data_IF_318824875113
#
_entry.id   IF_318824875113
#
_cell.length_a   1.000
_cell.length_b   1.000
_cell.length_c   1.000
_cell.angle_alpha   90.00
_cell.angle_beta   90.00
_cell.angle_gamma   90.00
#
_symmetry.space_group_name_H-M   'P 1'
#
loop_
_entity.id
_entity.type
_entity.pdbx_description
1 polymer ?
#
# COMPACT_ATOMS: atom_id res chain seq x y z
N UNK A 1 -27.45 -5.66 -23.39
CA UNK A 1 -27.82 -7.02 -24.04
C UNK A 1 -28.15 -7.87 -23.41
N UNK A 2 -29.03 -8.83 -23.88
CA UNK A 2 -29.76 -9.69 -23.38
C UNK A 2 -28.88 -11.03 -22.97
N UNK A 3 -28.29 -11.25 -21.84
CA UNK A 3 -27.67 -12.63 -21.83
C UNK A 3 -28.33 -13.84 -21.57
N UNK A 4 -27.96 -15.14 -21.61
CA UNK A 4 -28.63 -16.33 -21.97
C UNK A 4 -28.91 -16.94 -20.69
N UNK A 5 -29.73 -17.21 -20.39
CA UNK A 5 -30.87 -17.93 -19.02
C UNK A 5 -29.61 -18.55 -18.30
N UNK A 6 -28.87 -19.36 -19.16
CA UNK A 6 -27.72 -19.87 -18.91
C UNK A 6 -26.52 -19.11 -18.40
N UNK A 7 -26.20 -18.03 -18.91
CA UNK A 7 -25.03 -17.50 -17.93
C UNK A 7 -25.85 -16.48 -16.64
N UNK A 8 -26.62 -16.56 -16.60
CA UNK A 8 -27.99 -15.34 -15.87
C UNK A 8 -27.26 -16.38 -14.50
N UNK A 9 -27.62 -17.96 -14.58
CA UNK A 9 -27.93 -18.56 -13.87
C UNK A 9 -26.29 -19.18 -13.63
N UNK A 10 -25.74 -18.98 -14.10
CA UNK A 10 -23.87 -19.59 -14.01
C UNK A 10 -23.53 -17.96 -12.91
N UNK A 11 -23.61 -16.70 -13.49
CA UNK A 11 -23.89 -15.73 -12.46
C UNK A 11 -24.26 -15.71 -10.94
N UNK A 12 -25.30 -16.66 -11.28
CA UNK A 12 -26.30 -16.02 -9.93
C UNK A 12 -25.85 -16.68 -9.03
N UNK A 13 -24.98 -18.28 -9.47
CA UNK A 13 -24.62 -19.25 -8.75
C UNK A 13 -23.01 -19.02 -8.48
N UNK A 14 -22.09 -17.83 -9.05
CA UNK A 14 -21.06 -17.85 -8.65
C UNK A 14 -21.36 -16.42 -7.59
N UNK A 15 -22.43 -15.74 -7.23
CA UNK A 15 -22.49 -15.26 -5.84
C UNK A 15 -22.90 -15.60 -5.15
N UNK A 16 -23.74 -17.23 -4.88
CA UNK A 16 -23.89 -17.71 -3.53
C UNK A 16 -23.11 -18.78 -3.12
N UNK A 17 -21.73 -18.62 -4.32
CA UNK A 17 -20.55 -19.33 -3.63
C UNK A 17 -20.16 -18.95 -2.32
N UNK A 18 -19.66 -19.33 -1.05
CA UNK A 18 -18.99 -18.32 -0.04
C UNK A 18 -17.17 -18.36 -0.28
N UNK A 19 -17.36 -17.05 -0.81
CA UNK A 19 -15.77 -16.59 -0.98
C UNK A 19 -15.41 -17.58 0.64
N UNK A 20 -14.30 -17.72 -0.12
CA UNK A 20 -13.42 -18.37 0.99
C UNK A 20 -12.50 -16.61 1.38
N UNK A 21 -13.25 -16.84 2.89
CA UNK A 21 -12.55 -15.51 3.74
C UNK A 21 -11.17 -15.96 4.24
N UNK A 22 -10.31 -15.82 3.34
CA UNK A 22 -8.74 -15.95 3.98
C UNK A 22 -8.87 -14.79 4.76
N UNK A 23 -7.99 -14.80 5.93
CA UNK A 23 -7.90 -14.04 6.83
C UNK A 23 -7.56 -13.48 6.12
N UNK A 24 -7.67 -11.82 5.88
CA UNK A 24 -7.45 -10.82 4.82
C UNK A 24 -5.71 -10.06 5.27
N UNK A 25 -5.35 -10.44 4.14
CA UNK A 25 -3.66 -9.60 4.58
C UNK A 25 -3.79 -7.96 4.80
N UNK A 26 -3.56 -7.42 6.43
CA UNK A 26 -3.70 -6.53 7.14
C UNK A 26 -2.93 -5.58 6.62
N UNK A 27 -2.14 -5.81 5.50
CA UNK A 27 -1.45 -4.94 4.27
C UNK A 27 -1.74 -5.52 3.08
N UNK A 28 -1.68 -4.22 2.03
CA UNK A 28 -2.10 -4.18 1.15
C UNK A 28 -0.56 -4.08 0.15
N UNK A 29 -0.03 -5.16 -0.48
CA UNK A 29 0.94 -4.75 -1.48
C UNK A 29 1.09 -4.81 -2.39
N UNK A 30 1.16 -3.83 -3.44
CA UNK A 30 1.11 -3.58 -4.96
C UNK A 30 2.10 -4.68 -5.60
N UNK A 31 2.85 -5.89 -4.81
CA UNK A 31 3.42 -6.47 -5.51
C UNK A 31 2.92 -8.23 -5.69
N UNK A 32 1.54 -7.88 -4.59
CA UNK A 32 0.76 -9.31 -4.84
C UNK A 32 0.13 -9.46 -5.39
N UNK A 33 -0.36 -7.99 -6.31
CA UNK A 33 -1.67 -8.19 -7.19
C UNK A 33 -1.01 -9.11 -8.02
N UNK A 34 -1.74 -10.12 -8.39
CA UNK A 34 -1.54 -11.24 -9.73
C UNK A 34 -1.44 -9.73 -11.04
N UNK A 35 -0.87 -10.53 -12.04
CA UNK A 35 -0.51 -10.19 -12.87
C UNK A 35 -1.60 -9.83 -14.17
N UNK A 36 -1.72 -8.66 -14.55
CA UNK A 36 -3.21 -8.04 -15.63
C UNK A 36 -4.71 -7.94 -14.66
N UNK A 37 -4.36 -8.19 -13.24
CA UNK A 37 -5.19 -8.04 -12.05
C UNK A 37 -5.65 -6.74 -11.65
N UNK A 38 -6.59 -6.30 -11.13
CA UNK A 38 -6.96 -4.77 -10.83
C UNK A 38 -7.49 -4.98 -9.38
N UNK A 39 -7.00 -3.67 -8.13
CA UNK A 39 -7.53 -3.75 -7.20
C UNK A 39 -8.51 -2.83 -6.82
N UNK A 40 -9.49 -2.59 -6.19
CA UNK A 40 -10.22 -1.49 -6.14
C UNK A 40 -10.28 -1.20 -4.57
N UNK A 41 -10.23 0.25 -4.34
CA UNK A 41 -9.99 0.77 -2.74
C UNK A 41 -10.57 2.05 -2.44
N UNK A 42 -10.40 2.52 -1.47
CA UNK A 42 -10.73 3.52 -0.98
C UNK A 42 -10.25 4.21 0.08
N UNK A 43 -9.85 5.37 -0.04
CA UNK A 43 -8.80 5.77 1.12
C UNK A 43 -9.35 6.51 1.90
N UNK A 44 -9.13 5.62 3.42
CA UNK A 44 -10.28 6.05 4.90
C UNK A 44 -9.44 7.39 5.64
N UNK A 45 -7.61 7.81 5.29
CA UNK A 45 -7.52 9.19 5.71
C UNK A 45 -7.00 9.80 4.28
N UNK A 46 -6.81 11.00 4.31
CA UNK A 46 -6.35 12.20 3.40
C UNK A 46 -5.06 12.25 3.06
N UNK A 47 -4.23 12.54 4.35
CA UNK A 47 -2.85 12.72 4.32
C UNK A 47 -2.69 11.35 4.37
N UNK A 48 -0.95 10.87 3.86
CA UNK A 48 -0.51 9.78 4.47
C UNK A 48 0.55 9.62 5.23
N UNK A 49 0.58 8.60 6.69
CA UNK A 49 1.76 8.49 6.83
C UNK A 49 3.17 8.60 6.43
N UNK A 50 4.07 9.16 6.27
CA UNK A 50 5.17 9.47 5.28
C UNK A 50 6.55 9.25 6.26
N UNK A 51 7.52 8.49 6.05
CA UNK A 51 8.93 8.12 6.58
C UNK A 51 9.54 7.68 5.31
N UNK A 52 11.03 7.51 6.19
CA UNK A 52 11.99 7.36 5.18
C UNK A 52 12.38 5.68 5.79
N UNK A 53 12.36 4.41 4.92
CA UNK A 53 12.61 3.11 4.90
C UNK A 53 13.54 2.92 4.46
N UNK A 54 14.71 1.72 5.26
CA UNK A 54 15.54 1.30 4.52
C UNK A 54 15.12 -0.46 4.87
N UNK A 55 15.70 -1.19 3.91
CA UNK A 55 15.44 -2.86 4.23
C UNK A 55 16.54 -3.32 4.96
N UNK A 56 16.83 -3.56 5.60
CA UNK A 56 18.58 -4.62 6.27
C UNK A 56 18.25 -5.49 6.17
N UNK A 57 19.67 -6.59 6.43
CA UNK A 57 19.21 -8.01 6.31
C UNK A 57 20.09 -8.37 7.78
N UNK A 58 19.97 -8.85 8.50
CA UNK A 58 20.36 -9.30 10.05
C UNK A 58 21.81 -10.32 9.63
N UNK A 59 23.11 -9.73 10.09
CA UNK A 59 23.94 -10.62 9.90
C UNK A 59 24.51 -11.77 10.22
N UNK A 60 23.55 -12.56 11.23
CA UNK A 60 23.58 -13.64 11.88
C UNK A 60 22.54 -15.06 11.18
N UNK A 61 21.63 -14.93 10.91
CA UNK A 61 20.52 -15.29 10.38
C UNK A 61 20.02 -15.05 8.76
N UNK A 62 20.59 -13.43 8.56
CA UNK A 62 20.16 -13.62 6.81
C UNK A 62 18.43 -13.30 6.74
N UNK A 63 18.02 -13.02 7.76
CA UNK A 63 16.45 -12.12 7.97
C UNK A 63 16.68 -11.18 7.40
N UNK A 64 15.32 -10.87 6.73
CA UNK A 64 15.06 -9.25 6.35
C UNK A 64 13.78 -8.49 6.87
N UNK A 65 14.48 -7.26 7.21
CA UNK A 65 12.95 -6.31 8.05
C UNK A 65 13.28 -5.01 7.58
N UNK A 66 12.28 -4.00 7.28
CA UNK A 66 12.25 -3.13 7.08
C UNK A 66 12.73 -1.68 8.65
N UNK A 67 13.66 -0.85 8.78
CA UNK A 67 13.71 0.10 9.42
C UNK A 67 13.48 1.15 8.68
N UNK A 68 12.56 1.98 9.81
CA UNK A 68 11.76 3.34 9.55
C UNK A 68 12.52 4.25 10.03
N UNK A 69 12.44 5.25 9.70
CA UNK A 69 13.08 6.74 10.13
C UNK A 69 11.60 7.79 9.77
N UNK A 70 11.62 8.63 11.12
CA UNK A 70 10.34 9.44 10.85
C UNK A 70 10.80 11.02 9.31
N UNK A 71 10.17 11.73 9.15
CA UNK A 71 10.24 12.54 7.89
C UNK A 71 10.81 13.27 8.72
N UNK A 72 11.83 14.00 9.27
CA UNK A 72 12.15 15.20 9.28
C UNK A 72 13.60 15.80 8.44
N UNK A 73 12.69 16.24 7.44
CA UNK A 73 13.23 17.57 6.54
C UNK A 73 13.88 16.32 5.73
N UNK A 74 15.41 16.17 5.65
CA UNK A 74 16.03 14.92 3.65
C UNK A 74 16.37 13.93 4.64
N UNK A 75 16.74 13.46 3.46
CA UNK A 75 16.60 11.10 4.03
C UNK A 75 17.52 11.42 4.94
N UNK A 76 17.88 9.96 6.20
CA UNK A 76 18.56 9.52 7.17
C UNK A 76 19.87 9.74 6.51
N UNK A 77 21.09 10.14 7.40
CA UNK A 77 22.60 9.70 6.67
C UNK A 77 22.54 8.50 7.31
N UNK A 78 24.05 8.22 5.89
CA UNK A 78 24.37 6.76 6.35
C UNK A 78 24.85 6.58 7.91
N UNK A 79 25.38 7.64 8.61
CA UNK A 79 25.71 7.31 10.13
C UNK A 79 24.59 7.26 11.06
N UNK A 80 23.44 7.95 10.58
CA UNK A 80 22.45 7.83 11.36
C UNK A 80 21.41 5.94 11.11
N UNK A 81 21.74 6.02 9.99
CA UNK A 81 21.47 4.70 9.62
C UNK A 81 22.07 3.74 9.95
N UNK A 82 23.48 3.37 10.19
CA UNK A 82 23.98 2.94 10.76
C UNK A 82 24.29 2.46 12.11
N UNK A 83 23.69 3.81 12.56
CA UNK A 83 23.64 3.76 14.23
C UNK A 83 22.61 3.26 14.74
N UNK A 84 21.30 3.53 14.15
CA UNK A 84 20.14 2.60 13.70
C UNK A 84 19.88 0.50 13.98
N UNK A 85 21.02 0.58 12.78
CA UNK A 85 21.16 -0.79 12.46
C UNK A 85 21.60 -1.47 13.71
N UNK A 86 22.39 -0.99 14.60
CA UNK A 86 23.26 -1.75 15.65
C UNK A 86 24.37 -2.71 15.67
N UNK A 87 24.68 -2.58 14.55
CA UNK A 87 25.38 -3.38 14.43
C UNK A 87 25.58 -5.00 13.71
N UNK A 88 24.23 -5.36 14.31
CA UNK A 88 23.51 -6.26 13.98
C UNK A 88 23.14 -6.85 12.54
N UNK A 89 22.72 -5.87 11.76
CA UNK A 89 22.08 -5.55 10.68
C UNK A 89 22.56 -5.12 9.77
N UNK A 90 22.75 -5.30 8.59
CA UNK A 90 23.33 -4.63 7.33
C UNK A 90 22.52 -4.03 6.11
N UNK A 91 22.77 -3.40 5.59
CA UNK A 91 21.66 -2.34 4.47
C UNK A 91 22.06 -3.64 3.54
N UNK A 92 20.50 -3.61 2.99
CA UNK A 92 20.52 -4.75 1.61
C UNK A 92 21.37 -3.91 0.61
N UNK A 93 21.46 -4.71 -0.76
CA UNK A 93 22.34 -4.28 -1.38
C UNK A 93 21.53 -3.79 -2.45
N UNK A 94 21.70 -3.19 -3.56
CA UNK A 94 20.71 -2.30 -4.68
C UNK A 94 20.92 -3.35 -5.36
N UNK A 95 19.54 -3.81 -6.19
CA UNK A 95 19.70 -5.00 -7.44
C UNK A 95 20.32 -4.66 -8.30
N UNK A 96 20.30 -3.30 -9.01
CA UNK A 96 20.11 -2.73 -9.68
C UNK A 96 21.19 -1.52 -10.30
N UNK A 97 21.72 -1.72 -11.53
CA UNK A 97 22.72 -0.37 -11.34
C UNK A 97 22.01 0.52 -11.57
N UNK A 98 22.27 2.16 -11.28
CA UNK A 98 21.38 3.22 -11.49
C UNK A 98 22.69 4.61 -11.18
N UNK A 99 23.24 4.58 -12.60
CA UNK A 99 23.94 5.54 -13.06
C UNK A 99 24.23 6.99 -12.85
N UNK A 100 22.44 7.25 -12.28
CA UNK A 100 22.29 8.60 -12.65
C UNK A 100 22.82 8.99 -10.56
N UNK A 101 22.37 8.11 -9.96
CA UNK A 101 22.68 8.25 -8.51
C UNK A 101 24.40 7.51 -8.33
N UNK A 102 25.03 6.95 -9.16
CA UNK A 102 26.33 6.14 -8.75
C UNK A 102 26.37 4.93 -8.86
N UNK A 103 25.11 4.26 -8.38
CA UNK A 103 24.75 3.02 -7.47
C UNK A 103 24.85 1.67 -8.32
N UNK A 104 25.83 0.66 -8.05
CA UNK A 104 26.21 -0.21 -8.75
C UNK A 104 25.44 -1.69 -8.12
N UNK A 105 24.96 -2.69 -8.65
CA UNK A 105 24.06 -3.75 -8.38
C UNK A 105 25.17 -4.28 -7.45
N UNK A 106 24.33 -5.17 -6.66
CA UNK A 106 24.97 -6.07 -5.01
C UNK A 106 26.55 -5.19 -5.45
N UNK A 107 26.75 -4.30 -5.07
CA UNK A 107 27.93 -3.44 -4.11
C UNK A 107 27.21 -2.15 -3.53
N UNK A 108 27.32 -1.27 -4.13
CA UNK A 108 25.95 0.03 -3.47
C UNK A 108 24.92 -0.56 -2.46
N UNK A 109 24.80 -0.01 -1.34
CA UNK A 109 23.86 -0.11 -0.21
C UNK A 109 22.63 0.39 -0.68
N UNK A 110 21.51 0.11 -0.33
CA UNK A 110 20.41 0.64 -1.22
C UNK A 110 20.08 1.67 0.15
N UNK A 111 19.78 2.86 -1.14
CA UNK A 111 19.51 4.47 -0.59
C UNK A 111 17.99 4.57 0.09
N UNK A 112 17.80 4.93 1.26
CA UNK A 112 16.52 5.59 2.42
C UNK A 112 15.49 5.67 1.15
N UNK A 113 14.17 5.07 0.64
CA UNK A 113 13.26 5.27 0.38
C UNK A 113 12.60 6.07 1.04
N UNK A 114 11.64 7.09 0.17
CA UNK A 114 10.32 7.54 0.64
C UNK A 114 9.32 6.76 0.47
N UNK A 115 8.18 7.10 1.75
CA UNK A 115 7.44 5.73 1.77
C UNK A 115 6.35 6.73 2.34
N UNK A 116 5.10 6.31 1.28
CA UNK A 116 3.34 6.76 2.36
C UNK A 116 2.74 5.66 2.10
N UNK A 117 2.14 5.71 3.36
CA UNK A 117 1.01 4.85 3.98
C UNK A 117 -0.19 5.40 3.92
N UNK A 118 -1.08 4.62 3.60
CA UNK A 118 -2.52 5.05 4.21
C UNK A 118 -3.22 4.01 4.51
N UNK A 119 -4.09 3.97 5.76
CA UNK A 119 -5.63 3.48 5.37
C UNK A 119 -6.17 2.92 4.16
N UNK A 120 -7.11 1.68 3.80
CA UNK A 120 -7.71 1.50 2.84
C UNK A 120 -8.46 0.98 3.24
N UNK A 121 -9.90 1.40 2.69
CA UNK A 121 -10.87 -0.01 2.63
C UNK A 121 -10.73 -0.60 1.31
N UNK A 122 -10.24 -2.08 1.55
CA UNK A 122 -10.14 -3.31 -0.11
C UNK A 122 -11.72 -3.26 -0.55
N UNK A 123 -11.91 -2.97 -1.41
CA UNK A 123 -14.03 -3.69 -1.51
C UNK A 123 -13.81 -4.71 -2.01
N UNK A 124 -12.85 -5.67 -2.26
CA UNK A 124 -13.03 -7.04 -2.66
C UNK A 124 -12.93 -8.06 -1.49
N UNK A 125 -12.03 -7.20 -0.43
CA UNK A 125 -11.68 -8.41 0.85
C UNK A 125 -13.09 -7.39 2.07
N UNK A 126 -13.22 -6.34 1.87
CA UNK A 126 -14.54 -5.94 2.58
C UNK A 126 -13.92 -5.91 4.05
N UNK A 127 -12.04 -5.33 3.73
CA UNK A 127 -11.66 -5.33 5.50
C UNK A 127 -10.61 -4.02 5.24
N UNK A 128 -10.37 -3.14 6.07
CA UNK A 128 -9.45 -2.35 6.29
C UNK A 128 -7.84 -3.02 5.98
N UNK A 129 -6.72 -2.38 5.20
CA UNK A 129 -5.54 -2.63 4.74
C UNK A 129 -4.46 -1.49 5.09
N UNK A 130 -3.57 -2.04 5.65
CA UNK A 130 -2.51 -0.88 5.15
C UNK A 130 -1.77 -1.00 4.05
N UNK A 131 -2.10 0.28 3.35
CA UNK A 131 -1.60 0.54 1.69
C UNK A 131 0.09 1.27 1.58
N UNK A 132 1.00 1.11 1.90
CA UNK A 132 2.45 1.15 2.13
C UNK A 132 3.13 1.40 -0.02
N UNK A 133 3.31 2.77 -0.08
CA UNK A 133 3.81 2.61 -1.29
C UNK A 133 4.98 3.32 -1.22
N UNK A 134 6.49 2.33 -1.57
CA UNK A 134 7.70 2.92 -1.81
C UNK A 134 8.22 3.05 -3.32
N UNK A 135 7.48 2.47 -3.70
CA UNK A 135 7.60 2.70 -5.54
C UNK A 135 7.41 4.20 -6.00
N UNK A 136 8.49 4.69 -6.89
CA UNK A 136 7.95 5.82 -7.25
C UNK A 136 7.07 6.17 -8.31
N UNK A 137 7.18 4.99 -9.20
CA UNK A 137 6.04 4.81 -10.24
C UNK A 137 4.81 4.90 -9.94
N UNK A 138 4.08 3.99 -8.75
CA UNK A 138 3.02 4.19 -7.70
C UNK A 138 2.89 5.46 -7.50
N UNK A 139 3.62 6.02 -6.45
CA UNK A 139 3.56 7.63 -6.35
C UNK A 139 3.61 8.47 -7.28
N UNK A 140 4.39 8.47 -8.67
CA UNK A 140 3.93 9.35 -9.56
C UNK A 140 2.40 9.45 -9.68
N UNK A 141 2.24 8.40 -9.69
CA UNK A 141 0.95 8.16 -10.72
C UNK A 141 -0.34 8.67 -9.44
N UNK A 142 -0.13 8.10 -8.05
CA UNK A 142 -1.50 8.76 -7.49
C UNK A 142 -1.25 10.33 -7.48
N UNK A 143 0.21 10.80 -7.07
CA UNK A 143 0.22 12.62 -7.30
C UNK A 143 0.01 12.97 -8.79
N UNK A 144 -0.04 12.68 -9.60
CA UNK A 144 -0.77 12.79 -10.96
C UNK A 144 -2.21 13.22 -11.05
N UNK A 145 -2.67 12.10 -10.58
CA UNK A 145 -4.04 11.64 -11.04
C UNK A 145 -5.09 12.56 -9.46
N UNK A 146 -4.73 13.12 -8.04
CA UNK A 146 -5.19 13.30 -7.12
C UNK A 146 -5.12 15.02 -7.60
N UNK A 147 -3.89 15.39 -8.07
CA UNK A 147 -3.46 16.80 -8.22
C UNK A 147 -4.54 17.23 -9.95
N UNK A 148 -5.76 16.62 -10.39
CA UNK A 148 -6.40 17.13 -11.07
C UNK A 148 -7.23 18.35 -10.40
N UNK A 149 -7.46 19.00 -11.03
CA UNK A 149 -8.63 20.18 -10.75
C UNK A 149 -9.96 19.36 -9.90
N UNK A 150 -10.61 18.31 -10.38
CA UNK A 150 -12.03 17.38 -10.23
C UNK A 150 -11.71 16.90 -8.59
N UNK A 151 -10.45 16.31 -8.77
CA UNK A 151 -10.07 15.85 -7.45
C UNK A 151 -9.66 16.72 -5.98
N UNK A 152 -9.60 17.74 -6.37
CA UNK A 152 -9.10 19.08 -5.33
C UNK A 152 -10.09 19.06 -3.88
N UNK A 153 -11.05 18.28 -4.25
CA UNK A 153 -12.30 18.33 -3.03
C UNK A 153 -12.13 17.17 -2.42
N UNK A 154 -11.18 16.49 -2.13
CA UNK A 154 -10.70 15.06 -1.68
C UNK A 154 -10.71 13.81 -2.68
N UNK A 155 -10.11 12.45 -2.13
CA UNK A 155 -10.36 11.27 -2.55
C UNK A 155 -10.40 10.63 -1.36
N UNK A 156 -11.50 9.72 -0.97
CA UNK A 156 -11.59 9.20 -0.05
C UNK A 156 -12.80 8.97 0.31
N UNK A 157 -13.19 8.20 1.28
CA UNK A 157 -14.49 8.38 2.02
C UNK A 157 -15.67 9.13 1.77
N UNK A 158 -15.57 10.06 2.36
CA UNK A 158 -16.22 11.43 1.77
C UNK A 158 -16.78 11.57 0.54
N UNK A 159 -16.40 10.75 -0.52
CA UNK A 159 -15.93 11.72 -1.87
C UNK A 159 -17.04 10.65 -3.25
N UNK A 160 -17.14 10.56 -4.17
CA UNK A 160 -18.23 9.62 -4.50
C UNK A 160 -17.26 9.02 -5.62
N UNK A 161 -15.95 9.06 -5.10
CA UNK A 161 -14.63 8.36 -5.93
C UNK A 161 -14.41 7.10 -5.12
N UNK A 162 -14.06 5.82 -6.19
CA UNK A 162 -13.02 4.96 -5.38
C UNK A 162 -11.69 5.07 -6.54
N UNK A 163 -10.91 4.35 -6.00
CA UNK A 163 -9.52 4.38 -6.53
C UNK A 163 -8.73 2.96 -7.40
N UNK A 164 -8.44 2.85 -8.18
CA UNK A 164 -7.68 1.21 -8.51
C UNK A 164 -6.47 0.82 -9.15
N UNK A 165 -5.63 -0.21 -8.44
CA UNK A 165 -4.68 -0.33 -8.47
C UNK A 165 -4.27 -1.49 -9.77
N UNK A 166 -3.75 -1.11 -11.34
CA UNK A 166 -4.14 -2.34 -11.96
C UNK A 166 -2.56 -2.84 -12.08
N UNK A 167 -1.90 -4.19 -12.11
CA UNK A 167 -0.63 -4.48 -12.26
C UNK A 167 -0.41 -5.00 -13.83
N UNK A 168 0.51 -4.79 -14.37
CA UNK A 168 0.49 -5.06 -15.77
C UNK A 168 2.18 -5.84 -16.14
N UNK A 169 2.00 -7.27 -16.49
CA UNK A 169 3.51 -7.43 -16.74
C UNK A 169 3.69 -7.72 -18.22
N UNK A 170 4.27 -7.02 -19.14
CA UNK A 170 4.65 -6.87 -20.67
C UNK A 170 6.49 -6.54 -20.62
N UNK A 171 7.29 -7.45 -20.66
CA UNK A 171 8.52 -7.13 -20.14
C UNK A 171 8.95 -6.55 -18.94
N UNK A 172 8.63 -5.54 -18.47
CA UNK A 172 8.49 -5.36 -17.05
C UNK A 172 7.12 -5.31 -15.77
N UNK A 173 7.30 -4.76 -15.16
CA UNK A 173 6.12 -4.65 -14.05
C UNK A 173 5.85 -3.19 -14.24
N UNK A 174 4.49 -2.89 -14.45
CA UNK A 174 4.40 -1.57 -14.61
C UNK A 174 2.66 -1.66 -13.53
N UNK A 175 2.84 -0.73 -12.79
CA UNK A 175 1.53 -0.34 -11.98
C UNK A 175 0.50 0.78 -12.66
N UNK A 176 -0.58 0.66 -12.88
CA UNK A 176 -1.32 2.16 -13.58
C UNK A 176 -2.46 2.12 -11.99
N UNK A 177 -2.53 3.56 -11.46
CA UNK A 177 -3.34 4.33 -10.62
C UNK A 177 -4.45 4.86 -11.29
N UNK A 178 -5.74 4.64 -11.49
CA UNK A 178 -6.79 5.57 -11.72
C UNK A 178 -7.80 5.78 -10.34
N UNK A 179 -8.36 6.69 -10.68
CA UNK A 179 -9.68 7.03 -9.89
C UNK A 179 -10.91 7.08 -10.62
N UNK A 180 -11.88 6.62 -9.98
CA UNK A 180 -13.34 5.83 -10.92
C UNK A 180 -14.42 6.61 -10.02
N UNK A 181 -15.20 6.80 -10.65
CA UNK A 181 -16.73 7.05 -10.26
C UNK A 181 -17.21 5.30 -9.34
N UNK A 182 -17.33 5.68 -7.69
CA UNK A 182 -17.64 4.52 -7.30
C UNK A 182 -19.17 3.79 -7.73
N UNK A 183 -19.26 2.94 -7.38
CA UNK A 183 -20.26 2.13 -7.59
C UNK A 183 -21.95 2.94 -6.07
N UNK A 184 -22.98 3.06 -7.36
CA UNK A 184 -24.25 3.96 -6.55
C UNK A 184 -24.18 2.74 -5.33
N UNK A 185 -24.57 1.67 -5.69
CA UNK A 185 -24.05 0.82 -4.29
C UNK A 185 -23.97 0.42 -3.40
N UNK A 186 -22.54 1.11 -3.14
CA UNK A 186 -21.75 0.72 -2.09
C UNK A 186 -22.18 1.04 -0.98
N UNK A 187 -22.20 0.26 0.37
CA UNK A 187 -22.28 0.61 1.74
C UNK A 187 -21.33 1.69 2.38
N UNK A 188 -21.22 2.48 2.08
CA UNK A 188 -20.42 3.83 2.69
C UNK A 188 -20.57 3.95 4.33
N UNK A 189 -22.11 3.92 4.68
CA UNK A 189 -21.89 4.34 5.73
C UNK A 189 -21.72 2.49 6.91
N UNK A 190 -21.62 1.56 6.01
CA UNK A 190 -21.17 0.25 6.72
C UNK A 190 -19.31 0.25 6.72
N UNK A 191 -18.61 0.78 5.99
CA UNK A 191 -17.30 0.95 5.62
C UNK A 191 -17.13 2.04 6.58
N UNK A 192 -17.87 3.20 6.97
CA UNK A 192 -17.82 4.87 7.78
C UNK A 192 -17.66 3.71 9.56
N UNK A 193 -18.84 3.29 9.69
CA UNK A 193 -18.25 2.28 10.86
C UNK A 193 -17.84 1.26 11.11
N UNK A 194 -17.04 0.53 10.29
CA UNK A 194 -15.96 -0.42 10.58
C UNK A 194 -14.59 0.36 10.62
N UNK A 195 -14.78 1.52 10.14
CA UNK A 195 -13.28 2.58 10.11
C UNK A 195 -13.29 2.88 11.52
N UNK A 196 -14.43 3.37 12.11
CA UNK A 196 -14.79 4.15 13.15
C UNK A 196 -14.43 3.31 14.32
N UNK A 197 -14.95 2.18 14.26
CA UNK A 197 -14.76 1.03 15.20
C UNK A 197 -13.60 0.48 15.72
N UNK A 198 -12.62 0.69 14.41
CA UNK A 198 -11.38 0.22 14.23
C UNK A 198 -10.21 1.45 14.77
N UNK A 199 -10.62 2.59 14.94
CA UNK A 199 -10.23 3.59 15.30
C UNK A 199 -10.71 3.59 16.88
N UNK A 200 -11.73 3.24 17.25
CA UNK A 200 -12.14 2.98 19.10
C UNK A 200 -11.27 2.00 19.51
N UNK A 201 -10.97 0.53 18.99
CA UNK A 201 -10.42 -0.34 19.21
C UNK A 201 -8.87 -0.15 19.11
N UNK A 202 -8.22 1.01 18.85
CA UNK A 202 -6.98 1.37 19.14
C UNK A 202 -6.17 1.43 18.30
N UNK A 203 -6.63 1.56 16.35
CA UNK A 203 -6.29 1.57 15.29
C UNK A 203 -5.16 3.08 15.64
N UNK A 204 -3.80 2.66 14.87
CA UNK A 204 -2.71 3.59 15.04
C UNK A 204 -1.99 3.54 13.86
N UNK A 205 -1.75 3.67 13.31
CA UNK A 205 -1.22 4.09 12.07
C UNK A 205 0.63 4.46 12.18
N UNK A 206 0.59 5.22 13.16
CA UNK A 206 1.86 5.80 13.54
C UNK A 206 2.74 4.90 14.14
N UNK A 207 2.14 4.23 14.72
CA UNK A 207 3.68 2.79 15.62
C UNK A 207 4.25 2.41 14.64
N UNK A 208 4.30 2.18 12.90
CA UNK A 208 4.72 1.48 12.13
C UNK A 208 6.00 2.64 12.01
N UNK A 209 6.06 3.54 12.32
CA UNK A 209 7.49 4.11 12.37
C UNK A 209 8.59 3.74 13.53
N UNK A 210 7.86 3.16 14.38
CA UNK A 210 8.83 2.10 15.70
C UNK A 210 8.20 0.63 15.65
N UNK A 211 7.69 0.46 14.06
CA UNK A 211 7.74 -1.27 13.89
C UNK A 211 6.56 -1.93 14.57
N UNK A 212 5.72 -1.09 15.47
CA UNK A 212 4.53 -1.76 16.12
C UNK A 212 3.58 -1.98 14.91
N UNK A 213 2.44 -2.65 15.32
CA UNK A 213 1.22 -3.40 14.62
C UNK A 213 0.34 -2.21 14.61
N UNK A 214 -0.25 -1.62 13.42
CA UNK A 214 -1.48 -0.99 13.23
C UNK A 214 -2.75 -0.61 13.87
N UNK A 215 -2.78 -2.30 13.65
CA UNK A 215 -3.90 -2.79 14.18
C UNK A 215 -3.94 -3.31 15.84
N UNK A 216 -2.89 -3.52 16.44
CA UNK A 216 -2.55 -3.80 17.73
C UNK A 216 -1.86 -3.02 18.60
N UNK A 217 -1.81 -1.49 18.88
CA UNK A 217 -0.95 -0.57 19.01
C UNK A 217 -0.51 -1.00 21.00
N UNK A 218 -1.30 -1.86 21.25
CA UNK A 218 -1.19 -2.09 22.72
C UNK A 218 -0.46 -3.15 23.10
N UNK A 219 0.13 -3.87 21.61
CA UNK A 219 1.40 -5.56 21.97
C UNK A 219 0.34 -6.42 21.77
#
# INVERSE_FOLDING_TARGET
>A
MKFSTVADNEYKKALEEPEKVSSGDRYFRPNQIENNQEVEFIFLEEDPLEYWQVFAENISDGTKRPFRFPLVGEAPSDEDILKELGGDYRRTKVQYDNDKLGLKANVSDSPASHCYVWPIWNLEQKTVQVFEVSQPSIFKQIKKETGLKKYRKGIGLDSDFSCTLHKVKEGFTKYTFNIIDRDEDLDTSGIEKAWEQLEDDGFNINVLIDNGDPFNSEG
#
